data_IF_067914278956
#
_entry.id   IF_067914278956
#
_cell.length_a   1.000
_cell.length_b   1.000
_cell.length_c   1.000
_cell.angle_alpha   90.00
_cell.angle_beta   90.00
_cell.angle_gamma   90.00
#
_symmetry.space_group_name_H-M   'P 1'
#
loop_
_entity.id
_entity.type
_entity.pdbx_description
1 polymer ?
#
# COMPACT_ATOMS: atom_id res chain seq x y z
N UNK A 1 -23.20 11.58 1.41
CA UNK A 1 -23.44 12.51 0.24
C UNK A 1 -24.85 13.41 0.69
N UNK A 2 -25.02 14.38 0.14
CA UNK A 2 -26.53 15.06 0.16
C UNK A 2 -26.76 14.96 -1.00
N UNK A 3 -27.96 14.28 -1.59
CA UNK A 3 -28.20 13.59 -2.95
C UNK A 3 -27.00 13.06 -3.75
N UNK A 4 -26.76 13.38 -5.15
CA UNK A 4 -25.40 13.46 -5.85
C UNK A 4 -24.17 14.46 -5.61
N UNK A 5 -24.38 14.97 -4.11
CA UNK A 5 -23.47 15.96 -3.99
C UNK A 5 -22.07 15.37 -3.14
N UNK A 6 -21.07 14.97 -3.10
CA UNK A 6 -19.92 14.58 -2.18
C UNK A 6 -19.82 15.32 -1.67
N UNK A 7 -19.83 15.42 -0.44
CA UNK A 7 -19.48 16.47 0.69
C UNK A 7 -18.53 16.07 2.11
N UNK A 8 -17.70 16.54 2.71
CA UNK A 8 -16.86 16.48 3.60
C UNK A 8 -16.78 17.46 4.82
N UNK A 9 -15.86 16.72 5.83
CA UNK A 9 -15.64 17.71 7.25
C UNK A 9 -14.14 18.02 6.83
N UNK A 10 -13.90 19.28 6.82
CA UNK A 10 -12.76 20.15 6.88
C UNK A 10 -12.63 20.73 8.17
N UNK A 11 -11.41 20.57 9.17
CA UNK A 11 -10.72 21.04 9.81
C UNK A 11 -10.26 22.26 9.25
N UNK A 12 -9.62 23.23 10.04
CA UNK A 12 -8.70 24.29 9.88
C UNK A 12 -7.95 23.93 9.99
N UNK A 13 -6.77 23.81 8.74
CA UNK A 13 -5.37 23.72 8.90
C UNK A 13 -4.47 25.38 8.93
N UNK A 14 -3.28 25.24 9.37
CA UNK A 14 -2.68 26.29 9.38
C UNK A 14 -1.04 25.57 9.81
N UNK A 15 -0.06 26.48 9.14
CA UNK A 15 1.37 26.15 9.04
C UNK A 15 2.39 26.77 10.81
N UNK A 16 2.83 25.99 10.95
CA UNK A 16 3.97 26.46 12.44
C UNK A 16 5.00 25.56 12.34
N UNK A 17 6.00 26.16 12.35
CA UNK A 17 7.24 25.97 12.48
C UNK A 17 7.39 24.71 11.46
N UNK A 18 7.14 25.11 10.03
CA UNK A 18 7.27 24.79 8.55
C UNK A 18 6.56 23.59 8.52
N UNK A 19 5.74 23.01 9.62
CA UNK A 19 4.42 21.67 9.37
C UNK A 19 3.16 22.30 9.26
N UNK A 20 2.40 21.62 8.55
CA UNK A 20 0.90 21.57 8.85
C UNK A 20 0.48 20.84 10.07
N UNK A 21 -0.66 21.79 10.69
CA UNK A 21 -1.68 21.41 12.07
C UNK A 21 -2.68 21.79 11.65
N UNK A 22 -3.67 21.05 11.99
CA UNK A 22 -5.40 21.36 12.12
C UNK A 22 -5.85 21.48 13.12
N UNK A 23 -7.08 22.37 13.42
CA UNK A 23 -7.82 22.53 14.82
C UNK A 23 -8.79 21.57 14.79
N UNK A 24 -9.03 20.60 16.03
CA UNK A 24 -9.85 19.55 15.54
C UNK A 24 -10.61 20.16 17.02
N UNK A 25 -11.39 21.35 16.18
CA UNK A 25 -12.60 21.75 16.62
C UNK A 25 -13.54 21.88 16.21
N UNK A 26 -14.67 22.61 16.06
CA UNK A 26 -15.62 22.33 15.01
C UNK A 26 -15.42 22.50 13.29
N UNK A 27 -15.42 21.19 12.79
CA UNK A 27 -15.29 21.24 11.60
C UNK A 27 -16.40 21.64 10.48
N UNK A 28 -16.04 22.28 9.36
CA UNK A 28 -16.48 22.70 8.50
C UNK A 28 -17.28 21.74 7.33
N UNK A 29 -18.31 21.81 6.99
CA UNK A 29 -18.98 21.11 5.96
C UNK A 29 -18.39 21.78 4.07
N UNK A 30 -17.81 20.83 3.45
CA UNK A 30 -16.91 21.04 2.17
C UNK A 30 -18.23 20.54 0.92
N UNK A 31 -18.06 20.72 -0.12
CA UNK A 31 -18.04 19.85 -1.32
C UNK A 31 -16.69 19.63 -1.95
N UNK A 32 -16.83 18.12 -2.05
CA UNK A 32 -15.27 17.70 -2.45
C UNK A 32 -14.73 18.21 -3.64
N UNK A 33 -15.71 18.49 -4.47
CA UNK A 33 -15.33 19.62 -5.60
C UNK A 33 -15.27 21.19 -5.64
N UNK A 34 -14.93 21.10 -4.22
CA UNK A 34 -14.58 22.62 -3.75
C UNK A 34 -13.23 22.48 -4.05
N UNK A 35 -12.45 21.44 -3.98
CA UNK A 35 -11.27 21.38 -3.86
C UNK A 35 -10.16 21.08 -5.43
N UNK A 36 -9.35 21.17 -5.39
CA UNK A 36 -8.28 21.21 -6.87
C UNK A 36 -8.21 20.29 -6.68
N UNK A 37 -7.36 19.23 -5.71
CA UNK A 37 -6.63 17.88 -5.26
C UNK A 37 -7.46 17.34 -4.00
N UNK A 38 -7.69 16.14 -4.21
CA UNK A 38 -7.76 15.28 -2.70
C UNK A 38 -6.61 14.09 -2.94
N UNK A 39 -6.47 13.47 -1.64
CA UNK A 39 -5.74 12.71 -1.02
C UNK A 39 -6.43 11.98 -0.23
N UNK A 40 -6.93 10.63 -1.29
CA UNK A 40 -7.91 9.68 -0.56
C UNK A 40 -7.14 9.10 0.41
N UNK A 41 -6.72 8.94 1.54
CA UNK A 41 -5.48 8.27 2.59
C UNK A 41 -6.33 8.05 3.97
N UNK A 42 -7.00 7.41 3.89
CA UNK A 42 -7.64 6.32 5.42
C UNK A 42 -7.03 5.17 5.16
N UNK A 43 -6.22 4.62 6.04
CA UNK A 43 -5.56 3.42 6.69
C UNK A 43 -6.41 2.45 6.41
N UNK A 44 -5.69 1.38 6.00
CA UNK A 44 -7.02 0.06 6.12
C UNK A 44 -7.11 -0.24 7.63
N UNK A 45 -7.98 -1.35 7.98
CA UNK A 45 -8.25 -2.67 6.98
C UNK A 45 -9.41 -2.32 5.62
N UNK A 46 -9.43 -2.58 4.86
CA UNK A 46 -10.42 -1.94 3.71
C UNK A 46 -11.53 -3.43 3.62
N UNK A 47 -12.15 -2.66 4.90
CA UNK A 47 -13.79 -3.55 4.99
C UNK A 47 -14.74 -2.55 4.52
N UNK A 48 -16.10 -2.73 5.37
CA UNK A 48 -17.66 -2.05 4.30
C UNK A 48 -17.19 -0.38 4.64
N UNK A 49 -17.05 -0.26 5.76
CA UNK A 49 -16.82 1.14 5.82
C UNK A 49 -16.04 2.09 4.60
N UNK A 50 -15.06 1.49 4.73
CA UNK A 50 -13.60 1.70 3.56
C UNK A 50 -14.74 1.61 1.96
N UNK A 51 -14.99 0.58 1.89
CA UNK A 51 -15.40 0.31 0.75
C UNK A 51 -16.64 2.17 0.53
N UNK A 52 -17.37 1.84 1.16
CA UNK A 52 -18.69 2.68 1.69
C UNK A 52 -18.07 4.52 1.26
N UNK A 53 -17.37 4.59 1.98
CA UNK A 53 -16.13 6.04 1.93
C UNK A 53 -15.36 5.96 0.37
N UNK A 54 -14.91 4.95 -0.29
CA UNK A 54 -14.74 5.04 -1.43
C UNK A 54 -15.91 5.24 -2.19
N UNK A 55 -17.36 4.61 -2.13
CA UNK A 55 -18.30 4.86 -3.19
C UNK A 55 -18.89 6.22 -2.84
N UNK A 56 -18.29 7.68 -1.85
CA UNK A 56 -18.63 8.41 -2.36
C UNK A 56 -18.37 9.58 -2.97
N UNK A 57 -17.44 8.60 -3.55
CA UNK A 57 -16.30 9.46 -4.77
C UNK A 57 -16.68 9.54 -5.75
N UNK A 58 -18.18 8.27 -6.36
CA UNK A 58 -18.24 7.91 -7.54
C UNK A 58 -19.91 9.13 -7.75
N UNK A 59 -19.66 10.38 -7.05
CA UNK A 59 -20.42 11.13 -7.25
C UNK A 59 -19.23 13.25 -6.71
N UNK A 60 -17.70 12.45 -7.39
CA UNK A 60 -17.00 13.34 -7.93
C UNK A 60 -16.75 13.40 -9.11
N UNK A 61 -16.57 14.67 -9.85
CA UNK A 61 -16.15 14.88 -10.52
C UNK A 61 -14.37 14.64 -10.85
N UNK A 62 -13.52 13.63 -11.40
CA UNK A 62 -12.46 13.27 -10.81
C UNK A 62 -11.66 14.03 -12.07
N UNK A 63 -12.19 14.78 -12.97
CA UNK A 63 -11.55 15.69 -14.50
C UNK A 63 -11.49 16.73 -13.58
N UNK A 64 -12.35 17.17 -12.97
CA UNK A 64 -12.49 18.75 -12.37
C UNK A 64 -11.83 18.77 -11.12
N UNK A 65 -11.66 17.64 -9.98
CA UNK A 65 -10.53 17.25 -8.88
C UNK A 65 -9.88 16.42 -9.01
N UNK A 66 -8.92 16.43 -8.72
CA UNK A 66 -8.34 15.34 -9.02
C UNK A 66 -8.00 14.87 -7.61
N UNK A 67 -7.53 12.92 -7.69
CA UNK A 67 -8.27 12.25 -6.31
C UNK A 67 -6.97 11.57 -6.49
N UNK A 68 -6.33 11.47 -5.21
CA UNK A 68 -5.11 10.37 -4.97
C UNK A 68 -4.94 9.77 -4.18
N UNK A 69 -5.52 8.16 -4.34
CA UNK A 69 -5.31 7.56 -4.97
C UNK A 69 -6.92 7.66 -5.49
N UNK A 70 -7.26 6.89 -6.95
CA UNK A 70 -9.18 7.27 -7.52
C UNK A 70 -9.45 6.39 -6.08
N UNK A 71 -10.32 6.38 -5.26
CA UNK A 71 -10.94 5.63 -4.67
C UNK A 71 -12.01 4.63 -5.31
N UNK A 72 -11.65 4.69 -6.61
CA UNK A 72 -12.33 3.23 -7.65
C UNK A 72 -11.64 2.73 -7.99
N UNK A 73 -10.38 3.08 -7.87
CA UNK A 73 -9.21 2.09 -8.22
C UNK A 73 -8.84 1.14 -6.87
N UNK A 74 -8.82 1.89 -5.88
CA UNK A 74 -8.57 1.42 -4.47
C UNK A 74 -9.36 0.18 -4.22
N UNK A 75 -10.90 0.62 -4.52
CA UNK A 75 -11.87 -0.17 -4.01
C UNK A 75 -11.48 -1.82 -4.66
N UNK A 76 -11.26 -1.60 -6.15
CA UNK A 76 -10.94 -2.80 -7.00
C UNK A 76 -9.22 -3.58 -7.01
N UNK A 77 -8.62 -2.79 -6.00
CA UNK A 77 -7.55 -3.19 -6.00
C UNK A 77 -6.77 -3.61 -4.23
N UNK A 78 -7.54 -4.88 -4.33
CA UNK A 78 -6.64 -5.43 -3.04
C UNK A 78 -5.10 -5.75 -2.93
N UNK A 79 -4.94 -5.34 -2.20
CA UNK A 79 -3.02 -5.37 -2.32
C UNK A 79 -2.40 -6.42 -2.24
N UNK A 80 -3.37 -7.64 -1.75
CA UNK A 80 -2.52 -8.63 -1.53
C UNK A 80 -3.03 -9.32 -2.66
N UNK A 81 -4.15 -10.19 -3.14
CA UNK A 81 -4.45 -10.72 -4.00
C UNK A 81 -4.66 -9.87 -5.53
N UNK A 82 -4.57 -8.66 -5.74
CA UNK A 82 -3.62 -8.18 -7.16
C UNK A 82 -2.59 -8.50 -7.30
N UNK A 83 -1.30 -8.59 -6.16
CA UNK A 83 -0.13 -9.01 -6.67
C UNK A 83 0.00 -9.99 -7.64
N UNK A 84 -1.19 -10.79 -8.15
CA UNK A 84 -1.46 -11.91 -9.27
C UNK A 84 -1.70 -11.85 -10.77
N UNK A 85 -1.78 -9.89 -10.81
CA UNK A 85 -1.29 -9.63 -11.86
C UNK A 85 -0.09 -9.42 -12.46
N UNK A 86 0.88 -9.68 -11.84
CA UNK A 86 2.55 -9.74 -11.86
C UNK A 86 2.95 -11.21 -11.29
N UNK A 87 2.73 -12.51 -11.44
CA UNK A 87 3.01 -13.67 -11.09
C UNK A 87 4.46 -14.22 -11.57
N UNK A 88 5.54 -12.97 -12.37
CA UNK A 88 6.78 -13.46 -12.48
C UNK A 88 7.68 -12.66 -11.02
N UNK A 89 6.66 -11.63 -10.57
CA UNK A 89 7.64 -10.37 -9.95
C UNK A 89 6.72 -11.58 -8.31
N UNK A 90 6.37 -11.85 -7.89
CA UNK A 90 5.75 -12.60 -6.95
C UNK A 90 6.44 -13.71 -6.57
N UNK A 91 6.62 -14.29 -4.79
CA UNK A 91 6.29 -15.50 -4.58
C UNK A 91 5.54 -16.42 -5.26
N UNK A 92 5.49 -17.23 -5.55
CA UNK A 92 4.49 -18.61 -5.72
C UNK A 92 3.47 -18.50 -4.46
N UNK A 93 2.51 -18.51 -4.94
CA UNK A 93 1.35 -18.61 -4.24
C UNK A 93 0.02 -18.99 -4.24
N UNK A 94 -0.95 -19.04 -3.63
CA UNK A 94 -2.18 -19.32 -3.98
C UNK A 94 -3.64 -18.46 -2.93
N UNK A 95 -4.62 -18.17 -3.62
CA UNK A 95 -5.80 -17.65 -2.72
C UNK A 95 -6.70 -18.63 -2.76
N UNK A 96 -7.50 -19.02 -1.55
CA UNK A 96 -8.27 -19.87 -1.36
C UNK A 96 -8.95 -19.99 -0.19
N UNK A 97 -10.03 -20.51 0.24
CA UNK A 97 -10.73 -20.65 1.32
C UNK A 97 -10.72 -22.42 1.92
N UNK A 98 -10.08 -23.02 1.22
CA UNK A 98 -10.39 -24.32 1.29
C UNK A 98 -8.93 -24.77 2.07
N UNK A 99 -9.07 -25.71 3.55
CA UNK A 99 -8.11 -25.70 4.46
C UNK A 99 -7.37 -27.46 3.51
N UNK A 100 -7.72 -28.15 2.56
CA UNK A 100 -7.03 -29.07 1.95
C UNK A 100 -6.25 -28.51 1.03
N UNK A 101 -6.22 -27.31 0.02
CA UNK A 101 -5.55 -26.72 -0.68
C UNK A 101 -4.46 -25.98 -0.11
N UNK A 102 -5.06 -25.45 1.45
CA UNK A 102 -3.80 -24.50 1.28
C UNK A 102 -2.40 -25.71 2.03
N UNK A 103 -3.21 -26.46 3.32
CA UNK A 103 -2.06 -27.91 3.73
C UNK A 103 -1.40 -28.27 2.50
N UNK A 104 -1.91 -28.68 1.30
CA UNK A 104 -1.33 -29.05 0.12
C UNK A 104 -0.28 -28.39 0.23
N UNK A 105 -0.07 -27.20 -0.03
CA UNK A 105 1.07 -26.11 0.01
C UNK A 105 1.63 -26.37 0.17
N UNK A 106 1.55 -25.93 1.86
CA UNK A 106 2.34 -26.26 2.77
C UNK A 106 3.38 -27.19 2.60
N UNK A 107 2.51 -28.60 2.01
CA UNK A 107 3.24 -30.32 2.45
C UNK A 107 4.60 -29.93 1.19
N UNK A 108 3.95 -29.36 0.01
CA UNK A 108 4.64 -29.15 -1.41
C UNK A 108 6.05 -28.23 -0.91
N UNK A 109 5.78 -26.84 -0.43
CA UNK A 109 6.94 -26.27 -0.23
C UNK A 109 7.37 -25.99 1.07
N UNK A 110 7.03 -27.21 1.95
CA UNK A 110 7.88 -26.90 3.48
C UNK A 110 7.23 -25.72 4.01
N UNK A 111 7.78 -24.57 3.79
CA UNK A 111 7.40 -23.43 4.19
C UNK A 111 6.53 -22.51 3.85
N UNK A 112 5.42 -21.83 4.38
CA UNK A 112 4.60 -20.71 3.61
C UNK A 112 4.45 -19.89 4.46
N UNK A 113 3.74 -18.42 4.04
CA UNK A 113 3.21 -17.45 5.28
C UNK A 113 1.39 -17.32 4.56
N UNK A 114 1.00 -17.47 5.26
CA UNK A 114 -1.16 -17.16 5.32
C UNK A 114 -0.89 -16.08 5.57
N UNK A 115 -1.76 -15.15 5.33
CA UNK A 115 -2.30 -13.61 5.20
C UNK A 115 -3.38 -13.28 5.55
N UNK A 116 -4.54 -12.78 5.81
CA UNK A 116 -5.98 -12.29 5.32
C UNK A 116 -5.76 -11.31 4.46
N UNK A 117 -6.62 -11.17 3.12
CA UNK A 117 -6.39 -10.17 2.31
C UNK A 117 -6.93 -9.03 2.76
N UNK A 118 -7.63 -8.20 3.93
CA UNK A 118 -8.32 -7.35 3.90
C UNK A 118 -7.29 -6.63 4.94
N UNK A 119 -6.44 -6.94 5.51
CA UNK A 119 -5.43 -6.56 6.77
C UNK A 119 -3.98 -5.57 6.49
N UNK A 120 -3.53 -5.06 7.45
CA UNK A 120 -2.45 -4.26 7.04
C UNK A 120 -1.81 -4.68 8.62
N UNK A 121 -0.55 -4.18 8.48
CA UNK A 121 0.56 -4.44 9.87
C UNK A 121 0.60 -5.23 10.32
N UNK A 122 0.85 -6.28 9.28
CA UNK A 122 1.06 -8.13 9.42
C UNK A 122 -0.14 -8.81 10.43
N UNK A 123 -1.36 -7.71 11.05
CA UNK A 123 -2.48 -8.63 11.09
C UNK A 123 -2.86 -9.74 10.02
N UNK A 124 -3.12 -11.08 11.76
CA UNK A 124 -3.38 -12.01 11.10
C UNK A 124 -2.54 -12.77 10.17
N UNK A 125 -1.10 -12.48 10.13
CA UNK A 125 0.26 -13.16 9.38
C UNK A 125 0.26 -14.40 9.85
N UNK A 126 0.60 -15.41 9.51
CA UNK A 126 1.21 -16.59 10.17
C UNK A 126 2.70 -17.27 9.46
N UNK A 127 3.55 -17.50 9.58
CA UNK A 127 4.03 -18.89 9.16
C UNK A 127 4.00 -20.04 9.23
N UNK A 128 3.56 -20.62 8.29
CA UNK A 128 3.53 -22.16 8.84
C UNK A 128 4.73 -23.14 7.90
N UNK A 129 4.46 -23.87 8.46
CA UNK A 129 5.53 -25.43 8.14
C UNK A 129 4.52 -26.86 8.54
N UNK A 130 5.46 -27.73 7.49
CA UNK A 130 5.39 -29.12 7.77
C UNK A 130 4.97 -29.60 9.16
N UNK A 131 5.27 -29.39 10.38
CA UNK A 131 5.24 -29.69 11.66
C UNK A 131 4.46 -28.68 12.67
N UNK A 132 3.61 -27.59 12.07
CA UNK A 132 2.98 -26.69 12.67
C UNK A 132 1.43 -27.31 13.15
N UNK A 133 1.82 -27.70 14.45
CA UNK A 133 0.23 -28.15 15.45
C UNK A 133 -0.75 -27.84 15.50
N UNK A 134 -0.54 -26.51 15.34
CA UNK A 134 -2.04 -25.59 15.09
C UNK A 134 -2.58 -25.17 13.66
N UNK A 135 -2.49 -25.72 12.55
CA UNK A 135 -2.51 -25.05 11.14
C UNK A 135 -3.78 -25.42 11.12
N UNK A 136 -4.57 -25.95 11.62
CA UNK A 136 -5.99 -26.59 11.25
C UNK A 136 -6.50 -25.52 11.85
N UNK A 137 -6.06 -24.95 13.30
CA UNK A 137 -6.77 -23.73 13.97
C UNK A 137 -6.70 -22.56 13.29
N UNK A 138 -5.69 -22.19 13.18
CA UNK A 138 -4.98 -21.07 12.29
C UNK A 138 -5.65 -20.71 11.03
N UNK A 139 -6.24 -22.01 9.95
CA UNK A 139 -6.72 -22.16 8.70
C UNK A 139 -8.22 -21.56 9.27
N UNK A 140 -8.51 -22.37 9.96
CA UNK A 140 -10.38 -22.64 10.39
C UNK A 140 -10.33 -20.88 10.70
N UNK A 141 -9.50 -20.27 11.78
CA UNK A 141 -9.87 -18.89 12.19
C UNK A 141 -9.93 -17.76 10.97
N UNK A 142 -8.88 -18.12 10.26
CA UNK A 142 -8.06 -17.37 9.29
C UNK A 142 -9.41 -16.93 7.29
N UNK A 143 -9.63 -18.29 7.40
CA UNK A 143 -10.79 -18.64 6.35
C UNK A 143 -12.09 -18.39 7.34
N UNK A 144 -12.74 -17.74 8.78
CA UNK A 144 -13.94 -18.09 8.77
C UNK A 144 -14.51 -19.60 8.68
N UNK A 145 -13.99 -20.79 8.90
CA UNK A 145 -14.31 -21.77 8.73
C UNK A 145 -14.54 -22.10 7.48
N UNK A 146 -13.80 -21.26 6.33
CA UNK A 146 -13.95 -21.68 4.68
C UNK A 146 -14.55 -21.19 4.30
N UNK A 147 -15.43 -19.95 4.92
CA UNK A 147 -16.03 -18.96 4.19
C UNK A 147 -15.32 -17.49 3.29
N UNK A 148 -13.93 -17.11 4.39
CA UNK A 148 -12.96 -16.20 3.72
C UNK A 148 -11.79 -16.97 3.00
N UNK A 149 -11.68 -16.12 1.84
CA UNK A 149 -10.28 -16.38 1.47
C UNK A 149 -9.17 -15.75 1.86
N UNK A 150 -7.67 -16.28 2.18
CA UNK A 150 -6.82 -16.19 2.47
C UNK A 150 -5.57 -16.20 1.57
N UNK A 151 -4.50 -15.61 1.40
CA UNK A 151 -3.38 -15.64 0.72
C UNK A 151 -2.62 -16.62 1.36
N UNK A 152 -2.65 -17.60 0.94
CA UNK A 152 -0.96 -18.51 0.99
C UNK A 152 -0.21 -18.48 -0.03
N UNK A 153 1.30 -17.97 0.60
CA UNK A 153 2.79 -17.56 -0.51
C UNK A 153 3.62 -18.88 -0.05
N UNK A 154 4.57 -18.81 -0.36
CA UNK A 154 6.00 -19.53 -0.21
C UNK A 154 6.68 -18.78 0.97
N UNK A 155 7.24 -19.06 1.69
CA UNK A 155 8.20 -18.50 2.69
C UNK A 155 9.28 -17.99 1.65
N UNK A 156 9.71 -17.14 2.03
CA UNK A 156 11.34 -16.21 1.50
C UNK A 156 12.09 -16.09 2.55
N UNK A 157 13.38 -17.04 2.84
CA UNK A 157 14.20 -16.81 3.67
C UNK A 157 14.75 -15.93 3.99
N UNK A 158 15.28 -15.01 2.97
CA UNK A 158 15.97 -13.58 3.28
C UNK A 158 14.66 -12.61 3.51
N UNK A 159 13.49 -12.99 4.06
CA UNK A 159 12.62 -12.01 4.97
C UNK A 159 13.34 -11.98 6.33
N UNK A 160 13.86 -12.37 6.88
CA UNK A 160 14.97 -12.22 7.99
C UNK A 160 15.82 -11.43 8.11
N UNK A 161 15.86 -11.03 6.88
CA UNK A 161 16.68 -9.62 6.20
C UNK A 161 15.91 -8.35 6.11
N UNK A 162 14.91 -8.15 6.56
CA UNK A 162 14.20 -7.27 6.58
C UNK A 162 13.25 -6.94 5.37
N UNK A 163 12.38 -6.49 4.53
CA UNK A 163 11.81 -6.20 3.20
C UNK A 163 11.70 -4.79 2.72
N UNK A 164 12.42 -4.28 1.81
CA UNK A 164 12.30 -2.93 1.49
C UNK A 164 10.80 -2.36 1.12
N UNK A 165 11.00 -1.18 1.27
CA UNK A 165 9.58 -0.39 1.39
C UNK A 165 9.83 0.62 -0.37
N UNK A 166 9.46 -0.08 -1.28
CA UNK A 166 9.83 0.76 -2.31
C UNK A 166 8.93 1.70 -2.97
N UNK A 167 9.38 3.14 -3.24
CA UNK A 167 8.43 4.04 -3.15
C UNK A 167 8.03 4.39 -4.83
N UNK A 168 6.49 4.59 -5.16
CA UNK A 168 6.23 5.35 -6.57
C UNK A 168 5.06 6.39 -6.06
N UNK A 169 5.22 7.32 -7.11
CA UNK A 169 4.41 8.28 -7.66
C UNK A 169 4.19 8.24 -9.35
N UNK A 170 3.10 8.30 -9.36
CA UNK A 170 2.74 7.64 -11.17
C UNK A 170 3.73 6.50 -11.60
N UNK A 171 4.31 7.07 -12.60
CA UNK A 171 5.57 6.08 -13.22
C UNK A 171 6.30 6.03 -13.16
N UNK A 172 6.79 7.24 -11.81
CA UNK A 172 8.00 7.62 -11.32
C UNK A 172 8.36 6.59 -10.19
N UNK A 173 9.28 5.82 -10.08
CA UNK A 173 9.98 5.13 -8.80
C UNK A 173 11.29 5.47 -8.41
N UNK A 174 10.90 5.59 -6.65
CA UNK A 174 12.22 6.28 -6.36
C UNK A 174 13.50 4.97 -5.63
N UNK A 175 14.46 6.11 -6.12
CA UNK A 175 15.90 5.25 -6.08
C UNK A 175 16.12 4.64 -4.44
N UNK A 176 15.67 5.39 -3.72
CA UNK A 176 15.52 5.47 -2.43
C UNK A 176 14.83 4.85 -1.97
N UNK A 177 15.17 3.66 -0.74
CA UNK A 177 14.07 3.01 0.00
C UNK A 177 13.98 3.02 1.30
N UNK A 178 13.46 2.08 2.62
CA UNK A 178 13.23 1.53 3.53
C UNK A 178 13.39 0.67 3.56
N UNK A 179 14.56 -0.41 4.37
CA UNK A 179 14.26 -1.59 4.78
C UNK A 179 13.74 -1.75 6.17
N UNK A 180 12.36 -2.41 6.33
CA UNK A 180 12.23 -2.70 7.27
C UNK A 180 12.79 -3.73 8.27
N UNK A 181 13.21 -3.95 9.18
CA UNK A 181 13.85 -5.07 10.09
C UNK A 181 13.15 -5.86 10.54
N UNK A 182 13.15 -6.62 10.83
CA UNK A 182 12.54 -8.04 12.00
C UNK A 182 12.07 -7.46 13.24
N UNK A 183 11.69 -7.64 14.24
CA UNK A 183 11.48 -7.50 15.67
C UNK A 183 12.93 -8.59 16.00
N UNK A 184 12.81 -8.40 17.25
CA UNK A 184 13.81 -9.28 18.00
C UNK A 184 13.21 -10.94 18.08
N UNK A 185 11.98 -10.73 17.95
CA UNK A 185 10.99 -12.22 18.73
C UNK A 185 10.09 -12.52 17.47
N UNK A 186 10.01 -11.59 15.98
CA UNK A 186 8.71 -12.09 15.60
C UNK A 186 9.42 -11.65 14.19
N UNK A 187 9.05 -12.81 13.10
CA UNK A 187 9.70 -12.43 11.77
C UNK A 187 8.82 -11.60 11.03
N UNK A 188 7.73 -10.87 11.73
CA UNK A 188 6.80 -9.48 11.20
C UNK A 188 7.38 -7.94 11.37
N UNK A 189 7.99 -7.29 10.96
CA UNK A 189 7.60 -5.96 11.03
C UNK A 189 5.98 -5.34 11.57
N UNK A 190 6.40 -5.42 12.74
CA UNK A 190 4.80 -5.05 13.75
C UNK A 190 5.03 -3.38 14.65
N UNK A 191 6.27 -3.09 14.60
CA UNK A 191 6.55 -1.78 15.48
C UNK A 191 7.13 -1.01 14.69
N UNK A 192 6.41 0.38 14.75
CA UNK A 192 6.89 1.45 13.78
C UNK A 192 8.00 2.19 14.98
N UNK A 193 9.07 1.91 14.94
CA UNK A 193 10.14 2.29 15.52
C UNK A 193 11.55 2.55 14.64
N UNK A 194 12.28 3.72 14.66
CA UNK A 194 13.11 4.39 13.65
C UNK A 194 14.38 3.30 13.98
N UNK A 195 14.55 2.40 15.01
CA UNK A 195 15.65 1.64 15.20
C UNK A 195 15.29 0.31 14.59
N UNK A 196 14.56 -0.15 13.71
CA UNK A 196 13.87 -0.94 12.47
C UNK A 196 14.02 -0.26 11.71
N UNK A 197 14.37 0.81 11.03
CA UNK A 197 14.60 1.12 9.18
C UNK A 197 16.03 1.55 9.48
N UNK A 198 16.22 1.11 7.95
CA UNK A 198 17.54 1.20 7.42
C UNK A 198 17.36 1.73 5.87
N UNK A 199 17.95 2.88 5.59
CA UNK A 199 17.81 3.54 4.05
C UNK A 199 18.45 2.58 3.42
N UNK A 200 18.04 2.37 2.53
CA UNK A 200 19.21 1.51 1.09
C UNK A 200 18.80 2.01 -0.13
N UNK A 201 18.78 1.35 -1.28
CA UNK A 201 18.60 1.70 -2.78
C UNK A 201 18.30 0.43 -3.67
N UNK A 202 17.25 0.53 -4.62
CA UNK A 202 17.07 -0.39 -5.54
C UNK A 202 18.18 -1.18 -6.03
N UNK A 203 18.41 -2.36 -6.70
CA UNK A 203 19.29 -2.87 -7.65
C UNK A 203 18.51 -2.50 -8.77
N UNK A 204 19.14 -2.97 -9.42
CA UNK A 204 18.68 -2.87 -10.73
C UNK A 204 17.63 -3.71 -11.27
N UNK A 205 17.48 -4.52 -11.12
CA UNK A 205 16.24 -6.12 -11.66
C UNK A 205 15.00 -5.21 -10.28
N UNK A 206 15.45 -4.83 -9.03
CA UNK A 206 13.96 -4.04 -8.38
C UNK A 206 13.51 -2.82 -9.04
N UNK A 207 14.46 -1.93 -9.47
CA UNK A 207 14.13 -0.70 -10.52
C UNK A 207 13.23 -1.31 -11.70
N UNK A 208 13.54 -2.26 -12.62
CA UNK A 208 13.33 -2.41 -13.93
C UNK A 208 11.53 -3.36 -13.38
N UNK A 209 11.37 -4.04 -12.34
CA UNK A 209 10.45 -4.67 -11.72
C UNK A 209 9.46 -3.48 -11.52
N UNK A 210 10.06 -2.63 -10.69
CA UNK A 210 9.06 -1.98 -10.22
C UNK A 210 8.51 -0.83 -11.28
N UNK A 211 9.33 -0.54 -12.08
CA UNK A 211 9.00 0.71 -13.19
C UNK A 211 7.48 -0.02 -14.06
N UNK A 212 8.02 -1.91 -14.16
CA UNK A 212 6.46 -2.28 -15.06
C UNK A 212 5.04 -1.96 -14.16
N UNK A 213 5.58 -2.63 -13.01
CA UNK A 213 4.59 -1.90 -11.69
C UNK A 213 3.54 -0.60 -11.58
N UNK A 214 4.73 0.10 -11.89
CA UNK A 214 4.38 1.36 -11.56
C UNK A 214 3.64 2.12 -13.02
N UNK A 215 3.94 1.71 -14.28
CA UNK A 215 3.34 1.68 -15.35
C UNK A 215 1.69 1.21 -14.94
N UNK A 216 1.82 0.21 -14.79
CA UNK A 216 0.28 -0.55 -14.64
C UNK A 216 -0.73 -0.08 -13.44
N UNK A 217 -0.19 0.40 -12.56
CA UNK A 217 -0.79 0.90 -11.62
C UNK A 217 -1.21 2.27 -11.51
N UNK A 218 -0.14 3.16 -12.33
CA UNK A 218 -0.41 4.85 -13.09
C UNK A 218 -1.74 4.42 -13.89
N UNK A 219 -2.21 3.13 -14.97
CA UNK A 219 -2.76 3.29 -16.16
C UNK A 219 -4.63 2.85 -15.44
N UNK A 220 -4.49 2.59 -14.05
CA UNK A 220 -5.48 2.48 -13.11
C UNK A 220 -6.15 3.09 -12.23
N UNK A 221 -5.25 4.25 -12.71
CA UNK A 221 -5.31 5.70 -11.59
C UNK A 221 -4.69 5.74 -10.01
N UNK A 222 -3.97 4.78 -9.79
CA UNK A 222 -3.16 4.15 -8.54
C UNK A 222 -1.68 4.91 -8.73
N UNK A 223 -1.47 6.03 -8.03
CA UNK A 223 -0.03 7.10 -8.64
C UNK A 223 0.52 6.92 -6.82
N UNK A 224 0.05 6.83 -6.05
CA UNK A 224 0.64 6.94 -5.06
C UNK A 224 1.28 5.08 -4.24
N UNK A 225 1.83 4.61 -4.52
CA UNK A 225 1.81 3.16 -3.98
C UNK A 225 3.16 3.03 -3.54
N UNK A 226 3.09 2.09 -2.15
CA UNK A 226 4.40 1.59 -1.68
C UNK A 226 4.49 0.22 -2.29
N UNK A 227 5.55 -0.63 -2.83
CA UNK A 227 5.74 -1.92 -2.92
C UNK A 227 6.65 -2.53 -1.64
N UNK A 228 6.06 -3.59 -0.98
CA UNK A 228 7.10 -4.57 0.14
C UNK A 228 7.68 -5.48 -0.95
N UNK A 229 9.00 -5.50 -0.71
CA UNK A 229 10.00 -6.46 -1.28
C UNK A 229 10.99 -6.93 -0.72
N UNK A 230 10.97 -8.65 -0.64
CA UNK A 230 12.48 -9.56 0.07
C UNK A 230 12.62 -10.75 -1.23
N UNK A 231 13.79 -10.75 -1.09
CA UNK A 231 14.71 -11.82 -2.05
C UNK A 231 14.28 -11.32 -3.40
N UNK A 232 14.37 -10.36 -3.99
CA UNK A 232 13.72 -9.64 -5.29
C UNK A 232 12.12 -9.99 -5.76
N UNK A 233 11.28 -10.16 -4.80
CA UNK A 233 9.79 -10.73 -4.78
C UNK A 233 8.86 -9.52 -4.58
N UNK A 234 7.80 -8.89 -4.87
CA UNK A 234 6.79 -8.31 -4.19
C UNK A 234 6.21 -9.64 -3.52
N UNK A 235 5.83 -8.84 -2.41
CA UNK A 235 5.04 -9.58 -1.04
C UNK A 235 3.75 -8.86 -0.98
N UNK A 236 3.43 -7.89 -1.38
CA UNK A 236 2.20 -6.94 -1.03
C UNK A 236 2.46 -5.34 -1.88
N UNK A 237 1.47 -5.35 -2.81
CA UNK A 237 1.49 -3.97 -3.56
C UNK A 237 0.46 -3.11 -2.41
N UNK A 238 0.92 -2.23 -1.65
CA UNK A 238 0.00 -0.95 -0.55
C UNK A 238 -0.90 0.22 -1.21
N UNK A 239 -1.63 0.23 -1.48
CA UNK A 239 -2.41 1.02 -2.68
C UNK A 239 -3.30 2.12 -2.12
N UNK A 240 -3.11 1.75 -1.07
CA UNK A 240 -4.26 2.66 0.46
C UNK A 240 -3.53 3.79 0.98
N UNK A 241 -3.31 3.47 1.92
CA UNK A 241 -2.46 4.33 2.84
C UNK A 241 -0.74 3.94 2.80
N UNK A 242 -0.12 3.79 1.47
CA UNK A 242 1.35 3.50 1.81
C UNK A 242 2.14 4.61 2.82
N UNK A 243 2.86 4.21 3.42
CA UNK A 243 3.71 5.23 4.27
C UNK A 243 4.75 5.08 3.69
N UNK A 244 5.06 6.68 3.33
CA UNK A 244 6.31 6.84 2.12
C UNK A 244 7.56 7.23 3.40
N UNK A 245 7.68 6.72 4.91
CA UNK A 245 9.06 7.05 5.73
C UNK A 245 9.55 8.35 5.45
N UNK A 246 8.55 9.57 5.00
CA UNK A 246 9.84 10.69 4.45
C UNK A 246 10.47 10.96 5.93
N UNK A 247 9.62 11.15 7.07
CA UNK A 247 10.82 11.26 8.20
C UNK A 247 12.57 10.19 8.32
N UNK A 248 11.95 9.28 8.54
CA UNK A 248 12.74 8.26 8.52
C UNK A 248 14.10 8.17 7.03
N UNK A 249 13.67 8.88 6.10
CA UNK A 249 14.49 9.04 4.87
C UNK A 249 15.07 10.11 5.25
N UNK A 250 14.27 11.31 5.38
CA UNK A 250 15.14 12.85 5.90
C UNK A 250 16.43 12.57 6.97
N UNK A 251 15.91 12.02 7.88
CA UNK A 251 16.72 11.86 9.40
C UNK A 251 18.00 11.00 9.20
N UNK A 252 17.88 9.85 8.52
CA UNK A 252 19.01 8.65 7.86
C UNK A 252 19.52 9.57 7.13
N UNK A 253 19.67 10.28 6.21
CA UNK A 253 20.03 10.96 4.95
C UNK A 253 20.90 12.16 4.99
N UNK A 254 19.80 12.93 5.89
CA UNK A 254 20.03 14.40 6.20
C UNK A 254 19.81 15.36 4.60
N UNK A 255 18.52 14.64 4.68
CA UNK A 255 17.55 15.52 3.09
C UNK A 255 16.25 16.25 3.28
N UNK A 256 15.56 16.58 2.25
CA UNK A 256 14.61 16.97 2.17
C UNK A 256 13.57 16.42 0.93
N UNK A 257 13.84 14.85 1.56
CA UNK A 257 12.67 14.06 0.56
C UNK A 257 11.63 14.35 0.04
N UNK A 258 10.63 15.00 0.72
CA UNK A 258 9.60 15.68 1.04
C UNK A 258 9.53 16.85 -0.44
N UNK A 259 10.04 17.43 -0.58
CA UNK A 259 10.84 17.98 -1.66
C UNK A 259 10.58 17.61 -3.64
N UNK A 260 11.21 16.56 -3.13
CA UNK A 260 11.40 15.81 -4.38
C UNK A 260 10.12 14.91 -4.50
N UNK A 261 9.43 14.18 -3.38
CA UNK A 261 8.02 13.48 -3.53
C UNK A 261 7.40 14.65 -3.93
N UNK A 262 6.94 16.22 -3.70
CA UNK A 262 6.60 16.89 -4.11
C UNK A 262 6.46 17.32 -4.98
N UNK A 263 7.36 17.56 -5.75
CA UNK A 263 7.91 17.76 -7.25
C UNK A 263 7.09 16.66 -8.17
N UNK A 264 7.13 15.56 -7.97
CA UNK A 264 6.90 14.98 -8.74
C UNK A 264 5.08 14.50 -8.55
N UNK A 265 4.82 14.22 -7.27
CA UNK A 265 3.15 14.54 -6.99
C UNK A 265 2.60 15.84 -7.88
N UNK A 266 3.13 17.07 -7.83
CA UNK A 266 2.57 18.49 -8.56
C UNK A 266 2.75 18.08 -9.87
N UNK A 267 4.13 17.80 -10.83
CA UNK A 267 3.86 17.56 -11.86
C UNK A 267 3.03 16.21 -12.66
N UNK A 268 2.27 15.30 -11.96
CA UNK A 268 1.44 14.47 -11.53
C UNK A 268 0.25 14.99 -12.02
N UNK A 269 -0.32 15.96 -10.97
CA UNK A 269 -1.42 16.74 -10.98
C UNK A 269 -1.50 17.28 -11.72
N UNK A 270 -0.48 18.46 -12.18
CA UNK A 270 -0.39 19.06 -13.62
C UNK A 270 -0.99 18.27 -15.12
N UNK A 271 -0.39 17.51 -15.09
CA UNK A 271 -0.77 16.63 -16.14
C UNK A 271 -2.27 16.32 -15.98
N UNK A 272 -2.78 16.19 -14.97
CA UNK A 272 -4.00 15.48 -14.93
C UNK A 272 -4.87 16.87 -15.20
N UNK A 273 -4.74 17.77 -14.98
CA UNK A 273 -4.99 18.98 -14.89
C UNK A 273 -5.09 19.76 -16.20
N UNK A 274 -4.61 19.07 -16.93
CA UNK A 274 -4.31 19.26 -18.49
C UNK A 274 -4.01 20.81 -18.56
N UNK A 275 -2.74 21.26 -17.59
CA UNK A 275 -1.79 22.44 -17.12
C UNK A 275 -0.90 22.36 -17.45
N UNK A 276 0.05 20.85 -18.29
CA UNK A 276 1.01 20.82 -19.03
C UNK A 276 0.85 20.44 -20.58
N UNK A 277 1.10 21.73 -21.36
CA UNK A 277 1.78 21.37 -23.01
C UNK A 277 2.13 19.77 -23.27
N UNK A 278 2.08 18.78 -23.21
CA UNK A 278 2.42 17.53 -24.10
C UNK A 278 3.43 17.86 -24.80
N UNK A 279 4.74 18.14 -24.77
CA UNK A 279 5.72 18.74 -25.48
C UNK A 279 7.51 18.53 -24.45
N UNK A 280 7.64 17.98 -24.51
CA UNK A 280 9.40 17.74 -23.93
C UNK A 280 9.71 16.15 -25.28
N UNK A 281 10.69 17.05 -25.75
CA UNK A 281 11.43 15.32 -27.14
C UNK A 281 12.48 14.70 -26.54
#
# INVERSE_FOLDING_TARGET
>A
TEGNVAKTLCWQAYEKDGDIFYKKDEPKKYVIEHFDVVFFRPDPPVDIDYINACSVFDYVDTERTVVINNPIAVKNFNEKFHLNYFPEFAPENIVTASAEEIKAFVREHKKAIIKPLNQCFGGGVYYLDTEERNINTIIKNLTNNGKTMVMVQRYLEGAVHGDKRILIVGEHVFEECIRKLPGKDDFKFSEHSDKYFETTHLTAEEKEMAQKVAKHLNAVELYMVGLDVADGKIMEINVTSPCYFIREINSHNNERFQDVLMEKLINLIELKQGKIPATVC
#
